data_IF_554926894261
#
_entry.id   IF_554926894261
#
_cell.length_a   1.000
_cell.length_b   1.000
_cell.length_c   1.000
_cell.angle_alpha   90.00
_cell.angle_beta   90.00
_cell.angle_gamma   90.00
#
_symmetry.space_group_name_H-M   'P 1'
#
loop_
_entity.id
_entity.type
_entity.pdbx_description
1 polymer ?
#
# COMPACT_ATOMS: atom_id res chain seq x y z
N UNK A 1 12.98 33.96 6.82
CA UNK A 1 12.15 32.75 6.96
C UNK A 1 13.04 32.24 5.74
N UNK A 2 13.99 30.80 6.45
CA UNK A 2 15.28 30.02 5.23
C UNK A 2 14.61 29.07 4.63
N UNK A 3 14.62 29.54 3.05
CA UNK A 3 14.00 28.87 2.26
C UNK A 3 15.03 27.09 2.53
N UNK A 4 14.11 26.28 3.15
CA UNK A 4 14.73 24.81 2.69
C UNK A 4 14.72 24.97 1.68
N UNK A 5 15.97 24.51 1.09
CA UNK A 5 16.49 24.14 -0.12
C UNK A 5 16.23 22.54 -0.51
N UNK A 6 15.79 22.24 -1.50
CA UNK A 6 15.34 20.63 -1.98
C UNK A 6 16.99 20.00 -1.96
N UNK A 7 17.04 19.18 -1.37
CA UNK A 7 17.97 18.55 -1.76
C UNK A 7 18.03 17.76 -3.20
N UNK A 8 18.50 18.12 -4.23
CA UNK A 8 18.48 17.55 -4.78
C UNK A 8 19.09 16.11 -4.78
N UNK A 9 18.37 14.95 -5.23
CA UNK A 9 18.88 13.56 -4.80
C UNK A 9 19.86 12.85 -6.21
N UNK A 10 20.99 12.21 -6.41
CA UNK A 10 21.47 11.97 -7.91
C UNK A 10 20.51 11.25 -8.48
N UNK A 11 20.66 11.83 -10.29
CA UNK A 11 19.96 10.74 -10.82
C UNK A 11 20.10 9.61 -10.94
N UNK A 12 19.12 8.80 -11.09
CA UNK A 12 18.97 7.53 -11.32
C UNK A 12 19.60 6.90 -12.20
N UNK A 13 19.89 5.41 -11.89
CA UNK A 13 21.26 4.69 -11.99
C UNK A 13 20.19 3.37 -13.14
N UNK A 14 20.53 3.26 -14.37
CA UNK A 14 19.41 1.90 -15.45
C UNK A 14 19.88 0.89 -14.73
N UNK A 15 18.87 -0.14 -14.35
CA UNK A 15 19.31 -1.53 -14.23
C UNK A 15 18.28 -2.19 -14.96
N UNK A 16 18.56 -3.43 -14.83
CA UNK A 16 18.06 -4.69 -15.62
C UNK A 16 16.86 -5.21 -14.92
N UNK A 17 16.25 -4.62 -13.94
CA UNK A 17 15.21 -4.99 -12.69
C UNK A 17 14.00 -4.49 -13.23
N UNK A 18 12.80 -5.07 -13.04
CA UNK A 18 11.65 -4.94 -13.72
C UNK A 18 10.97 -3.08 -12.87
N UNK A 19 10.53 -2.61 -13.87
CA UNK A 19 10.33 -1.44 -13.55
C UNK A 19 9.31 -0.98 -11.73
N UNK A 20 9.61 -0.30 -10.62
CA UNK A 20 8.40 -0.86 -9.24
C UNK A 20 7.21 -0.27 -10.08
N UNK A 21 6.81 0.24 -10.85
CA UNK A 21 5.45 0.55 -11.12
C UNK A 21 4.65 -0.69 -10.97
N UNK A 22 5.79 -1.92 -12.14
CA UNK A 22 4.69 -2.83 -12.92
C UNK A 22 4.69 -3.80 -11.51
N UNK A 23 5.69 -3.79 -10.46
CA UNK A 23 5.39 -4.89 -9.17
C UNK A 23 4.38 -4.23 -8.55
N UNK A 24 3.86 -3.05 -8.35
CA UNK A 24 2.73 -2.73 -7.84
C UNK A 24 1.90 -2.91 -8.40
N UNK A 25 1.76 -3.10 -10.02
CA UNK A 25 0.62 -3.29 -10.53
C UNK A 25 -0.01 -4.43 -10.36
N UNK A 26 0.95 -5.55 -10.44
CA UNK A 26 0.97 -7.02 -10.21
C UNK A 26 0.22 -7.59 -8.56
N UNK A 27 0.64 -6.67 -8.05
CA UNK A 27 0.39 -6.70 -6.00
C UNK A 27 -1.56 -6.37 -6.24
N UNK A 28 -1.34 -5.45 -6.75
CA UNK A 28 -3.17 -4.48 -7.05
C UNK A 28 -4.41 -5.68 -8.04
N UNK A 29 -3.41 -6.17 -9.14
CA UNK A 29 -4.22 -7.30 -10.03
C UNK A 29 -4.59 -8.41 -9.15
N UNK A 30 -3.49 -8.90 -8.47
CA UNK A 30 -3.61 -10.05 -7.56
C UNK A 30 -4.77 -9.71 -6.39
N UNK A 31 -4.29 -8.63 -5.56
CA UNK A 31 -5.65 -8.37 -4.49
C UNK A 31 -7.14 -8.46 -5.23
N UNK A 32 -7.28 -7.58 -6.61
CA UNK A 32 -8.62 -7.65 -7.09
C UNK A 32 -9.10 -9.04 -7.29
N UNK A 33 -8.73 -10.02 -8.01
CA UNK A 33 -8.40 -11.18 -8.28
C UNK A 33 -8.64 -11.99 -7.30
N UNK A 34 -7.92 -11.83 -5.76
CA UNK A 34 -8.60 -12.47 -4.81
C UNK A 34 -9.97 -12.10 -3.61
N UNK A 35 -10.12 -11.00 -4.07
CA UNK A 35 -11.71 -10.62 -3.93
C UNK A 35 -12.31 -10.57 -4.53
N UNK A 36 -12.65 -10.91 -5.78
CA UNK A 36 -13.50 -11.33 -6.61
C UNK A 36 -13.78 -13.36 -6.65
N UNK A 37 -12.92 -13.69 -5.96
CA UNK A 37 -12.70 -15.05 -5.53
C UNK A 37 -12.98 -15.16 -4.19
N UNK A 38 -13.31 -14.15 -3.39
CA UNK A 38 -13.65 -14.30 -1.85
C UNK A 38 -15.26 -13.92 -2.14
N UNK A 39 -15.81 -12.79 -2.66
CA UNK A 39 -16.97 -12.31 -2.86
C UNK A 39 -17.88 -12.07 -4.03
N UNK A 40 -17.29 -12.85 -4.99
CA UNK A 40 -17.90 -13.03 -6.17
C UNK A 40 -18.09 -11.79 -7.35
N UNK A 41 -17.42 -10.55 -6.74
CA UNK A 41 -17.49 -9.73 -7.66
C UNK A 41 -16.27 -8.72 -7.51
N UNK A 42 -15.99 -7.94 -8.06
CA UNK A 42 -15.13 -6.76 -8.30
C UNK A 42 -15.51 -5.72 -7.29
N UNK A 43 -15.22 -4.94 -6.54
CA UNK A 43 -15.30 -3.70 -5.91
C UNK A 43 -15.77 -2.62 -6.92
N UNK A 44 -17.26 -2.26 -7.01
CA UNK A 44 -17.52 -1.39 -7.62
C UNK A 44 -18.28 0.14 -6.89
N UNK A 45 -18.34 1.13 -6.91
CA UNK A 45 -18.55 2.55 -6.19
C UNK A 45 -20.11 2.31 -6.33
N UNK A 46 -20.70 2.71 -5.47
CA UNK A 46 -22.16 2.58 -4.58
C UNK A 46 -22.68 1.12 -4.73
N UNK A 47 -21.87 -0.13 -4.53
CA UNK A 47 -22.25 -1.54 -3.91
C UNK A 47 -22.84 -0.99 -2.94
N UNK A 48 -23.14 -0.70 -1.98
CA UNK A 48 -23.65 -0.88 -0.76
C UNK A 48 -22.51 -0.85 0.56
N UNK A 49 -21.65 -1.01 0.68
CA UNK A 49 -20.74 -0.53 1.47
C UNK A 49 -20.22 0.55 1.26
N UNK A 50 -19.89 0.66 3.08
CA UNK A 50 -19.21 1.89 3.25
C UNK A 50 -17.54 1.58 3.20
N UNK A 51 -17.02 2.50 1.83
CA UNK A 51 -15.77 2.58 1.32
C UNK A 51 -14.74 3.17 2.95
N UNK A 52 -15.48 4.32 3.63
CA UNK A 52 -14.37 4.85 4.55
C UNK A 52 -13.94 4.10 6.08
N UNK A 53 -15.37 3.18 5.98
CA UNK A 53 -15.10 2.12 6.96
C UNK A 53 -14.36 1.21 6.80
N UNK A 54 -14.73 0.64 5.83
CA UNK A 54 -13.51 -0.66 4.91
C UNK A 54 -12.14 0.24 5.47
N UNK A 55 -11.57 1.25 4.55
CA UNK A 55 -10.57 1.83 4.22
C UNK A 55 -9.94 1.89 5.74
N UNK A 56 -10.74 2.88 7.08
CA UNK A 56 -10.66 2.72 8.78
C UNK A 56 -10.03 1.64 8.54
N UNK A 57 -10.54 0.37 9.07
CA UNK A 57 -10.54 -1.33 9.10
C UNK A 57 -8.79 -1.46 8.71
N UNK A 58 -8.93 -1.23 7.48
CA UNK A 58 -7.56 -1.89 6.93
C UNK A 58 -6.23 -0.85 7.09
N UNK A 59 -6.87 0.20 7.45
CA UNK A 59 -5.86 1.06 8.25
C UNK A 59 -4.72 0.77 9.90
N UNK A 60 -6.45 -0.01 10.06
CA UNK A 60 -5.88 -0.34 11.73
C UNK A 60 -4.98 -1.73 11.55
N UNK A 61 -5.80 -2.68 10.32
CA UNK A 61 -5.13 -3.71 10.25
C UNK A 61 -3.21 -3.34 9.59
N UNK A 62 -3.06 -2.33 8.88
CA UNK A 62 -1.67 -1.86 9.27
C UNK A 62 -1.14 -1.67 10.37
N UNK A 63 -2.00 -0.95 10.68
CA UNK A 63 -1.42 -0.64 12.42
C UNK A 63 -0.69 -1.60 13.43
N UNK A 64 -1.33 -2.43 13.15
CA UNK A 64 -0.87 -3.82 14.21
C UNK A 64 0.04 -4.35 13.91
N UNK A 65 0.58 -4.74 12.06
CA UNK A 65 2.10 -4.76 11.41
C UNK A 65 2.32 -4.07 11.73
N UNK A 66 2.29 -2.54 11.78
CA UNK A 66 4.01 -2.00 12.35
C UNK A 66 3.96 -1.87 13.63
N UNK A 67 2.97 -2.01 14.77
CA UNK A 67 2.83 -2.32 16.34
C UNK A 67 4.05 -3.96 15.92
N UNK A 68 3.71 -4.70 15.35
CA UNK A 68 4.35 -5.58 15.82
C UNK A 68 5.83 -5.61 15.17
N UNK A 69 6.13 -4.98 14.44
CA UNK A 69 7.63 -4.83 13.82
C UNK A 69 8.31 -3.56 14.80
N UNK A 70 7.38 -2.99 15.39
CA UNK A 70 8.17 -2.27 16.49
C UNK A 70 8.38 -3.24 17.61
N UNK A 71 8.10 -3.95 17.88
CA UNK A 71 8.10 -4.71 19.30
C UNK A 71 9.34 -5.36 19.28
N UNK A 72 9.41 -6.33 17.73
CA UNK A 72 10.25 -7.27 17.29
C UNK A 72 11.27 -6.57 17.27
N UNK A 73 11.26 -5.10 16.90
CA UNK A 73 12.71 -4.37 16.61
C UNK A 73 13.32 -3.97 18.16
N UNK A 74 12.25 -3.30 19.05
CA UNK A 74 12.82 -2.16 19.98
C UNK A 74 12.28 -3.53 21.40
N UNK A 75 11.77 -4.75 21.62
CA UNK A 75 11.61 -5.21 22.46
C UNK A 75 10.43 -4.60 23.63
N UNK A 76 9.55 -3.91 22.52
CA UNK A 76 8.97 -2.73 23.27
C UNK A 76 7.58 -2.23 22.66
#
# INVERSE_FOLDING_TARGET
MEARTRIDQPPPVTNDQPAVWDLVMADIIERDRVGVERYGTRLQPHNGRDALLDAYAEALDLTVYLRQAVYERDGR
#
